data_IF_926277897495
#
_entry.id   IF_926277897495
#
_cell.length_a   1.000
_cell.length_b   1.000
_cell.length_c   1.000
_cell.angle_alpha   90.00
_cell.angle_beta   90.00
_cell.angle_gamma   90.00
#
_symmetry.space_group_name_H-M   'P 1'
#
loop_
_entity.id
_entity.type
_entity.pdbx_description
1 polymer ?
#
# COMPACT_ATOMS: atom_id res chain seq x y z
N UNK A 1 24.07 9.87 30.08
CA UNK A 1 22.93 9.55 29.86
C UNK A 1 21.78 9.53 30.80
N UNK A 2 20.73 10.81 29.95
CA UNK A 2 19.69 10.93 29.90
C UNK A 2 18.69 10.05 29.34
N UNK A 3 18.12 9.15 30.44
CA UNK A 3 17.37 7.84 29.97
C UNK A 3 15.88 8.87 29.22
N UNK A 4 15.46 8.85 27.93
CA UNK A 4 13.87 9.09 27.88
C UNK A 4 13.08 8.39 28.59
N UNK A 5 12.48 8.90 29.26
CA UNK A 5 11.06 8.23 29.56
C UNK A 5 10.37 8.31 28.21
N UNK A 6 9.89 7.47 27.60
CA UNK A 6 9.11 7.29 26.98
C UNK A 6 7.65 7.61 27.44
N UNK A 7 7.32 8.54 26.93
CA UNK A 7 5.59 9.26 27.48
C UNK A 7 4.85 8.93 26.82
N UNK A 8 4.71 8.15 26.13
CA UNK A 8 3.47 7.18 25.43
C UNK A 8 3.12 6.69 26.22
N UNK A 9 1.44 6.84 26.23
CA UNK A 9 0.54 5.83 26.45
C UNK A 9 0.19 4.64 26.05
N UNK A 10 0.14 3.37 26.53
CA UNK A 10 -0.18 2.59 25.60
C UNK A 10 -1.70 2.13 25.35
N UNK A 11 -2.32 2.13 24.53
CA UNK A 11 -3.41 1.94 24.12
C UNK A 11 -3.71 0.27 23.54
N UNK A 12 -4.35 -0.92 24.07
CA UNK A 12 -4.35 -2.28 23.43
C UNK A 12 -5.92 -2.24 23.12
N UNK A 13 -6.67 -1.47 22.56
CA UNK A 13 -8.35 -1.55 22.34
C UNK A 13 -8.70 -0.27 21.76
N UNK A 14 -8.25 0.72 20.90
CA UNK A 14 -8.45 1.63 20.42
C UNK A 14 -8.52 1.53 18.63
N UNK A 15 -9.34 1.34 18.00
CA UNK A 15 -9.66 1.19 16.72
C UNK A 15 -9.96 2.08 15.78
N UNK A 16 -9.49 2.24 14.57
CA UNK A 16 -10.02 3.33 13.54
C UNK A 16 -9.89 2.63 12.02
N UNK A 17 -10.88 3.67 11.36
CA UNK A 17 -10.72 3.31 9.35
C UNK A 17 -10.69 4.70 9.13
N UNK A 18 -9.98 4.57 7.99
CA UNK A 18 -9.61 5.69 7.11
C UNK A 18 -10.62 6.37 6.44
N UNK A 19 -11.23 7.93 6.52
CA UNK A 19 -12.41 8.35 6.17
C UNK A 19 -12.06 9.12 4.89
N UNK A 20 -10.55 9.58 4.56
CA UNK A 20 -10.11 10.22 3.61
C UNK A 20 -9.95 9.21 3.01
N UNK A 21 -9.60 10.33 1.41
CA UNK A 21 -8.87 9.16 0.19
C UNK A 21 -7.79 9.01 0.10
N UNK A 22 -6.90 9.85 0.79
CA UNK A 22 -5.34 9.49 1.87
C UNK A 22 -5.27 10.05 3.04
N UNK A 23 -4.44 9.58 3.73
CA UNK A 23 -4.04 9.83 5.36
C UNK A 23 -2.71 9.73 4.92
N UNK A 24 -1.80 10.49 5.42
CA UNK A 24 -0.78 10.51 5.59
C UNK A 24 -0.19 9.87 6.64
N UNK A 25 0.97 9.33 6.97
CA UNK A 25 1.42 8.47 7.89
C UNK A 25 3.16 9.23 8.23
N UNK A 26 3.24 9.53 9.49
CA UNK A 26 4.71 10.25 9.87
C UNK A 26 5.41 9.51 10.23
N UNK A 27 6.27 9.71 10.26
CA UNK A 27 7.99 9.01 11.35
C UNK A 27 7.48 9.33 13.06
N UNK A 28 7.55 10.37 12.95
CA UNK A 28 7.29 11.44 14.50
C UNK A 28 5.95 12.16 14.25
N UNK A 29 5.48 12.30 15.82
CA UNK A 29 4.37 13.61 15.75
C UNK A 29 5.21 14.91 15.28
N UNK A 30 5.42 15.66 14.13
CA UNK A 30 5.27 16.59 13.53
C UNK A 30 5.11 16.88 11.95
N UNK A 31 4.76 17.62 11.87
CA UNK A 31 4.31 17.83 10.49
C UNK A 31 5.89 18.09 9.70
N UNK A 32 7.07 18.29 10.30
CA UNK A 32 8.57 18.56 9.94
C UNK A 32 9.16 16.93 9.53
N UNK A 33 8.15 16.35 9.89
CA UNK A 33 9.05 14.53 9.82
C UNK A 33 8.57 13.89 8.36
N UNK A 34 9.77 13.15 8.05
CA UNK A 34 9.16 12.10 6.92
C UNK A 34 8.11 11.57 7.16
N UNK A 35 7.24 11.80 5.86
CA UNK A 35 5.88 10.80 5.09
C UNK A 35 6.78 9.55 5.29
N UNK A 36 6.14 8.21 5.96
CA UNK A 36 6.59 6.96 5.76
C UNK A 36 5.77 5.85 5.26
N UNK A 37 4.48 6.49 4.79
CA UNK A 37 3.12 5.52 4.35
C UNK A 37 1.77 6.85 4.41
N UNK A 38 1.34 5.91 3.60
CA UNK A 38 -0.28 6.54 3.71
C UNK A 38 -0.93 5.47 3.59
N UNK A 39 -2.48 5.55 4.44
CA UNK A 39 -3.62 4.80 4.20
C UNK A 39 -4.58 5.29 3.27
N UNK A 40 -4.92 4.68 2.96
CA UNK A 40 -6.46 4.49 1.78
C UNK A 40 -7.58 4.20 2.35
N UNK A 41 -8.27 5.39 1.72
CA UNK A 41 -9.60 5.28 2.39
C UNK A 41 -10.43 3.32 2.59
N UNK A 42 -11.10 3.21 4.08
CA UNK A 42 -11.27 2.15 4.36
C UNK A 42 -10.66 1.36 4.65
N UNK A 43 -8.95 1.61 4.75
CA UNK A 43 -8.02 0.83 5.58
C UNK A 43 -8.28 1.28 7.07
N UNK A 44 -8.06 -0.49 7.92
CA UNK A 44 -8.28 0.12 9.52
C UNK A 44 -6.86 0.28 9.89
N UNK A 45 -6.96 0.80 11.48
CA UNK A 45 -5.69 0.55 12.03
C UNK A 45 -5.91 0.80 13.59
N UNK A 46 -5.12 0.03 14.18
CA UNK A 46 -4.93 0.42 15.57
C UNK A 46 -3.97 1.33 16.43
N UNK A 47 -4.97 1.91 16.77
CA UNK A 47 -4.35 2.83 17.97
C UNK A 47 -3.05 2.33 19.22
N UNK A 48 -2.35 2.65 19.40
CA UNK A 48 -0.65 2.32 19.60
C UNK A 48 -0.63 3.08 20.88
N UNK A 49 -0.04 4.49 20.58
CA UNK A 49 -0.01 5.03 21.59
C UNK A 49 -0.56 6.89 21.36
N UNK A 50 -0.66 7.63 22.24
CA UNK A 50 -0.88 8.85 21.95
C UNK A 50 0.32 9.77 22.68
N UNK A 51 0.90 10.95 22.13
CA UNK A 51 1.70 11.97 22.25
C UNK A 51 1.28 13.04 23.88
N UNK A 52 1.97 13.17 24.52
CA UNK A 52 1.77 14.17 25.37
C UNK A 52 0.75 15.13 25.52
N UNK A 53 0.54 15.72 24.78
CA UNK A 53 -0.53 17.09 24.17
C UNK A 53 -1.82 16.21 23.55
N UNK A 54 -2.04 15.09 23.05
CA UNK A 54 -3.20 14.63 22.37
C UNK A 54 -3.29 15.07 21.11
N UNK A 55 -2.29 15.91 20.23
CA UNK A 55 -2.33 16.44 18.89
C UNK A 55 -1.85 15.12 18.16
N UNK A 56 -1.57 13.83 18.14
CA UNK A 56 -0.82 12.71 17.23
C UNK A 56 -1.35 11.42 18.18
N UNK A 57 -1.47 10.54 16.99
CA UNK A 57 -1.78 9.23 17.66
C UNK A 57 -0.96 8.72 16.68
N UNK A 58 0.05 7.27 17.19
CA UNK A 58 0.25 6.51 16.71
C UNK A 58 0.00 5.38 16.32
N UNK A 59 -0.55 4.78 15.44
CA UNK A 59 -1.44 3.59 14.68
C UNK A 59 -0.05 2.54 14.49
N UNK A 60 -0.60 1.54 14.46
CA UNK A 60 0.05 -0.02 13.53
C UNK A 60 -1.07 -0.05 12.36
N UNK A 61 -0.99 -0.34 11.16
CA UNK A 61 -1.28 -0.77 9.80
C UNK A 61 -1.23 -2.13 9.54
N UNK A 62 -2.16 -3.15 10.28
CA UNK A 62 -2.03 -4.45 9.61
C UNK A 62 -1.75 -5.23 8.43
N UNK A 63 -1.97 -4.31 7.39
CA UNK A 63 -1.37 -4.82 6.34
C UNK A 63 -0.64 -5.29 5.79
N UNK A 64 0.19 -3.87 6.12
CA UNK A 64 1.66 -3.84 5.83
C UNK A 64 2.54 -4.08 7.37
N UNK A 65 2.28 -4.40 8.11
CA UNK A 65 2.92 -4.23 9.47
C UNK A 65 3.81 -2.72 9.95
N UNK A 66 3.22 -1.86 9.78
CA UNK A 66 4.05 -0.72 9.95
C UNK A 66 2.89 0.43 10.80
N UNK A 67 3.99 0.67 11.54
CA UNK A 67 3.25 1.94 12.41
C UNK A 67 4.08 3.51 12.09
N UNK A 68 3.18 4.22 12.33
CA UNK A 68 3.75 5.57 11.69
C UNK A 68 2.23 6.73 12.78
N UNK A 69 2.46 7.86 12.95
CA UNK A 69 1.81 8.74 13.53
C UNK A 69 1.17 9.78 12.43
N UNK A 70 -0.43 9.72 13.00
CA UNK A 70 -1.18 10.46 12.56
C UNK A 70 -2.03 12.09 13.11
N UNK A 71 -2.52 12.98 12.49
CA UNK A 71 -3.10 13.91 13.54
C UNK A 71 -4.09 13.53 14.46
N UNK A 72 -4.62 13.65 14.88
CA UNK A 72 -5.74 13.81 15.92
C UNK A 72 -7.21 14.34 14.90
N UNK A 73 -7.00 15.34 14.28
CA UNK A 73 -8.22 16.12 13.63
C UNK A 73 -8.11 14.71 12.25
N UNK A 74 -7.68 13.64 12.38
CA UNK A 74 -7.80 12.56 10.71
C UNK A 74 -8.19 11.30 11.97
N UNK A 75 -8.52 11.14 13.32
CA UNK A 75 -8.86 10.14 13.69
C UNK A 75 -10.20 10.05 13.68
N UNK A 76 -10.60 8.59 13.12
CA UNK A 76 -11.91 7.87 12.88
C UNK A 76 -12.18 7.28 14.09
N UNK A 77 -12.16 6.74 15.18
CA UNK A 77 -12.55 5.53 15.82
C UNK A 77 -13.77 4.24 15.23
N UNK A 78 -13.52 3.68 15.53
CA UNK A 78 -14.45 1.96 15.51
C UNK A 78 -14.70 1.29 16.77
N UNK A 79 -15.51 0.49 16.72
CA UNK A 79 -15.82 -0.64 17.50
C UNK A 79 -14.30 -1.55 17.46
N UNK A 80 -14.44 -2.61 18.61
CA UNK A 80 -13.84 -3.57 18.20
C UNK A 80 -14.35 -4.50 17.76
N UNK A 81 -16.07 -5.13 17.71
CA UNK A 81 -16.52 -5.65 16.49
C UNK A 81 -16.73 -5.08 15.34
N UNK A 82 -16.57 -3.75 14.82
CA UNK A 82 -16.76 -3.25 13.24
C UNK A 82 -14.72 -3.60 12.90
N UNK A 83 -14.12 -3.19 13.06
CA UNK A 83 -12.52 -3.83 13.27
C UNK A 83 -12.54 -4.90 13.03
N UNK A 84 -12.74 -5.95 13.74
CA UNK A 84 -12.74 -7.19 13.59
C UNK A 84 -13.61 -7.67 12.72
N UNK A 85 -14.88 -7.15 12.11
CA UNK A 85 -15.33 -7.38 11.02
C UNK A 85 -14.89 -6.63 9.31
N UNK A 86 -14.49 -5.70 9.90
CA UNK A 86 -13.66 -5.20 8.22
C UNK A 86 -12.54 -6.04 7.92
N UNK A 87 -11.93 -6.67 8.90
CA UNK A 87 -10.50 -7.58 8.48
C UNK A 87 -11.35 -8.60 8.25
N UNK A 88 -12.13 -9.24 8.64
CA UNK A 88 -12.33 -10.41 8.29
C UNK A 88 -13.55 -11.20 6.88
N UNK A 89 -14.38 -9.44 6.73
CA UNK A 89 -15.17 -10.13 5.83
C UNK A 89 -14.33 -9.13 4.12
N UNK A 90 -15.22 -9.62 3.13
CA UNK A 90 -15.14 -9.56 2.31
C UNK A 90 -15.58 -7.98 2.25
N UNK A 91 -14.95 -6.79 0.98
CA UNK A 91 -14.82 -5.83 0.55
C UNK A 91 -14.40 -5.59 -1.11
N UNK A 92 -15.04 -4.32 -1.22
CA UNK A 92 -14.68 -4.28 -2.84
C UNK A 92 -13.29 -3.27 -2.95
N UNK A 93 -12.44 -3.69 -3.39
CA UNK A 93 -11.09 -2.62 -3.30
C UNK A 93 -11.33 -1.90 -5.27
N UNK A 94 -11.17 -0.44 -4.95
CA UNK A 94 -11.14 0.11 -6.24
C UNK A 94 -10.07 -0.28 -6.68
N UNK A 95 -10.34 -0.12 -8.59
CA UNK A 95 -9.46 -0.69 -9.53
C UNK A 95 -9.02 0.80 -10.45
N UNK A 96 -10.16 1.33 -10.99
CA UNK A 96 -10.02 2.18 -11.63
C UNK A 96 -9.01 3.50 -10.63
N UNK A 97 -8.29 4.10 -11.98
CA UNK A 97 -7.65 5.52 -11.20
C UNK A 97 -8.22 6.67 -10.23
N UNK A 98 -9.07 6.79 -10.65
CA UNK A 98 -10.06 8.06 -9.60
C UNK A 98 -11.34 7.14 -10.02
N UNK A 99 -11.93 6.85 -8.30
CA UNK A 99 -13.66 6.49 -8.61
C UNK A 99 -13.98 7.89 -7.79
N UNK A 100 -15.39 7.89 -7.44
CA UNK A 100 -16.03 8.96 -6.87
C UNK A 100 -17.69 8.10 -6.35
N UNK A 101 -17.84 8.55 -5.15
CA UNK A 101 -19.00 8.21 -4.56
C UNK A 101 -19.60 9.26 -3.77
N UNK A 102 -21.19 9.50 -3.59
CA UNK A 102 -21.73 10.73 -2.77
C UNK A 102 -21.58 9.83 -1.23
N UNK A 103 -20.83 11.02 -0.54
CA UNK A 103 -21.15 10.99 0.79
C UNK A 103 -21.65 12.02 1.20
N UNK A 104 -22.71 11.92 2.22
CA UNK A 104 -22.93 13.32 3.13
C UNK A 104 -23.77 14.47 1.95
N UNK A 105 -24.10 14.43 0.88
CA UNK A 105 -24.59 15.23 0.29
C UNK A 105 -23.23 15.52 -0.90
N UNK A 106 -22.02 15.54 -0.52
CA UNK A 106 -20.57 15.79 -1.55
C UNK A 106 -20.01 14.43 -2.05
N UNK A 107 -19.32 15.13 -2.90
CA UNK A 107 -18.42 13.71 -3.92
C UNK A 107 -16.96 13.96 -3.33
N UNK A 108 -16.66 12.40 -2.81
CA UNK A 108 -15.54 11.76 -2.09
C UNK A 108 -15.13 11.30 -3.23
N UNK A 109 -13.88 11.57 -3.21
CA UNK A 109 -12.91 10.99 -4.60
C UNK A 109 -12.03 9.38 -4.08
N UNK A 110 -11.77 8.31 -4.80
CA UNK A 110 -11.01 7.33 -4.18
C UNK A 110 -10.19 7.14 -5.56
N UNK A 111 -8.86 6.00 -4.64
CA UNK A 111 -8.00 5.95 -5.55
C UNK A 111 -7.87 4.17 -5.57
N UNK A 112 -7.53 3.65 -6.54
CA UNK A 112 -6.60 2.41 -6.33
C UNK A 112 -6.20 1.83 -5.30
N UNK A 113 -6.71 0.79 -4.86
CA UNK A 113 -6.42 0.41 -3.21
C UNK A 113 -7.56 0.36 -1.98
N UNK A 114 -8.49 1.42 -2.47
CA UNK A 114 -9.23 2.20 -1.89
C UNK A 114 -10.58 0.87 -1.46
N UNK A 115 -10.94 1.08 -0.17
CA UNK A 115 -11.58 -0.06 0.52
C UNK A 115 -13.09 0.30 0.63
N UNK A 116 -14.17 -0.56 -0.04
CA UNK A 116 -15.78 0.01 0.24
C UNK A 116 -15.83 -1.24 0.77
N UNK A 117 -16.14 -1.01 2.62
CA UNK A 117 -16.86 -2.54 3.60
C UNK A 117 -18.42 -2.30 2.74
N UNK A 118 -18.81 -3.07 2.95
CA UNK A 118 -20.70 -3.44 2.57
C UNK A 118 -21.09 -4.31 4.07
N UNK A 119 -21.60 -3.53 4.90
CA UNK A 119 -22.49 -3.68 5.76
C UNK A 119 -24.05 -2.54 5.85
N UNK A 120 -24.60 -3.43 6.40
CA UNK A 120 -26.01 -2.99 6.55
C UNK A 120 -25.78 -1.79 7.71
N UNK A 121 -24.95 -2.00 8.36
CA UNK A 121 -24.69 -1.11 9.62
C UNK A 121 -23.85 0.05 9.49
N UNK A 122 -23.17 0.96 8.58
CA UNK A 122 -23.07 2.34 8.12
C UNK A 122 -21.69 1.72 7.18
N UNK A 123 -22.30 1.87 5.84
CA UNK A 123 -21.03 2.61 4.84
C UNK A 123 -21.47 2.29 3.33
N UNK A 124 -22.33 1.96 2.75
CA UNK A 124 -22.95 1.92 1.97
C UNK A 124 -24.08 0.56 1.89
N UNK A 125 -25.50 1.59 2.09
CA UNK A 125 -26.64 0.92 1.37
C UNK A 125 -26.77 1.26 0.33
N UNK A 126 -26.42 0.26 -0.76
CA UNK A 126 -26.14 0.84 -2.01
C UNK A 126 -27.52 0.47 -2.82
N UNK A 127 -28.75 0.05 -2.58
CA UNK A 127 -30.11 -0.08 -2.76
C UNK A 127 -30.88 1.30 -3.49
N UNK A 128 -30.54 2.52 -3.09
CA UNK A 128 -31.26 3.53 -3.59
C UNK A 128 -30.41 4.76 -3.69
N UNK A 129 -29.54 4.82 -3.13
CA UNK A 129 -28.86 6.52 -2.87
C UNK A 129 -27.45 6.96 -3.22
N UNK A 130 -26.56 5.81 -3.90
CA UNK A 130 -24.95 6.33 -3.62
C UNK A 130 -24.59 6.16 -5.43
N UNK A 131 -24.28 7.02 -5.70
CA UNK A 131 -23.38 7.20 -7.37
C UNK A 131 -21.99 6.76 -7.28
N UNK A 132 -21.59 5.66 -7.49
CA UNK A 132 -20.70 5.09 -7.47
C UNK A 132 -19.86 5.57 -8.90
N UNK A 133 -19.04 5.81 -9.26
CA UNK A 133 -18.35 5.72 -10.54
C UNK A 133 -17.39 4.89 -10.30
N UNK A 134 -16.83 4.64 -11.47
CA UNK A 134 -15.20 3.33 -11.22
C UNK A 134 -15.37 2.04 -11.35
N UNK A 135 -14.54 1.07 -11.10
CA UNK A 135 -14.04 0.02 -11.26
C UNK A 135 -13.43 -0.60 -10.19
N UNK A 136 -14.67 -1.72 -9.37
CA UNK A 136 -13.52 -2.39 -8.58
C UNK A 136 -13.94 -3.94 -8.42
N UNK A 137 -13.17 -4.59 -7.50
CA UNK A 137 -12.97 -5.99 -7.24
C UNK A 137 -13.16 -6.31 -6.23
N UNK A 138 -13.63 -7.69 -5.71
CA UNK A 138 -14.10 -8.47 -4.79
C UNK A 138 -12.54 -8.57 -4.32
N UNK A 139 -12.03 -8.17 -3.16
CA UNK A 139 -10.57 -8.85 -2.55
C UNK A 139 -10.35 -10.44 -1.97
N UNK A 140 -11.85 -10.76 -1.97
CA UNK A 140 -11.92 -12.22 -1.46
C UNK A 140 -11.54 -13.22 -2.49
N UNK A 141 -11.72 -12.86 -3.64
CA UNK A 141 -11.54 -13.90 -4.87
C UNK A 141 -9.68 -12.78 -4.72
N UNK A 142 -8.79 -13.71 -5.20
CA UNK A 142 -7.81 -13.66 -5.79
C UNK A 142 -7.60 -13.00 -7.00
N UNK A 143 -7.37 -12.32 -7.78
CA UNK A 143 -6.96 -12.25 -9.62
C UNK A 143 -5.98 -12.90 -9.92
N UNK A 144 -6.69 -13.17 -11.21
CA UNK A 144 -5.39 -13.63 -12.00
C UNK A 144 -3.77 -13.14 -12.65
N UNK A 145 -3.25 -13.62 -13.40
CA UNK A 145 -2.30 -13.01 -13.72
C UNK A 145 -2.43 -11.55 -14.27
N UNK A 146 -3.39 -12.07 -15.55
CA UNK A 146 -3.90 -11.20 -16.09
C UNK A 146 -4.16 -9.89 -15.45
N UNK A 147 -5.01 -9.59 -14.91
CA UNK A 147 -5.68 -9.06 -13.61
C UNK A 147 -4.88 -8.39 -13.06
N UNK A 148 -3.71 -8.99 -12.20
CA UNK A 148 -2.51 -8.55 -11.67
C UNK A 148 -1.78 -7.49 -12.57
N UNK A 149 -1.33 -7.23 -14.20
CA UNK A 149 -0.84 -6.93 -14.71
C UNK A 149 -1.70 -5.74 -15.24
N UNK A 150 -3.09 -5.82 -15.39
CA UNK A 150 -4.05 -4.64 -15.38
C UNK A 150 -4.30 -3.69 -14.60
N UNK A 151 -3.90 -4.28 -13.26
CA UNK A 151 -3.98 -3.57 -11.84
C UNK A 151 -2.83 -2.55 -12.07
N UNK A 152 -1.50 -3.16 -12.46
CA UNK A 152 0.07 -2.50 -11.88
C UNK A 152 -0.08 -1.51 -12.76
N UNK A 153 -0.40 -1.61 -14.39
CA UNK A 153 -0.32 -0.48 -15.27
C UNK A 153 -0.94 -0.06 -15.19
N UNK A 154 -2.42 0.67 -14.27
CA UNK A 154 -3.20 1.98 -13.52
C UNK A 154 -1.98 2.90 -12.79
N UNK A 155 -0.65 2.03 -12.23
CA UNK A 155 -0.16 3.09 -11.59
C UNK A 155 0.91 3.93 -12.89
N UNK A 156 1.00 3.33 -13.91
CA UNK A 156 2.05 3.89 -15.19
C UNK A 156 1.88 5.34 -14.98
N UNK A 157 3.07 5.88 -14.84
CA UNK A 157 3.25 7.37 -14.32
C UNK A 157 3.00 8.05 -13.24
N UNK A 158 2.81 6.91 -12.11
CA UNK A 158 2.79 7.73 -10.98
C UNK A 158 4.01 8.06 -10.61
N UNK A 159 4.24 9.25 -9.83
CA UNK A 159 5.49 10.32 -9.67
C UNK A 159 6.34 9.60 -8.76
N UNK A 160 7.52 9.29 -8.04
CA UNK A 160 8.34 8.71 -7.29
C UNK A 160 7.62 9.70 -5.84
N UNK A 161 7.50 9.11 -4.58
CA UNK A 161 7.11 9.57 -3.43
C UNK A 161 7.72 9.19 -2.17
N UNK A 162 8.80 9.45 -1.46
CA UNK A 162 9.42 8.68 -0.31
C UNK A 162 7.87 8.09 0.34
N UNK A 163 7.44 7.11 0.79
CA UNK A 163 6.54 7.02 1.24
C UNK A 163 4.73 7.23 0.95
N UNK A 164 4.71 6.98 -0.31
CA UNK A 164 3.52 7.45 -0.69
C UNK A 164 2.91 5.97 -1.33
N UNK A 165 0.95 5.77 -1.29
CA UNK A 165 0.66 4.80 -1.77
C UNK A 165 -0.21 5.07 -2.84
N UNK A 166 -0.15 5.73 -3.53
CA UNK A 166 -1.14 6.01 -4.83
C UNK A 166 -0.57 6.74 -6.18
N UNK A 167 -1.18 7.06 -7.48
CA UNK A 167 -1.31 7.38 -8.68
C UNK A 167 -0.44 9.16 -8.19
N UNK A 168 -0.52 9.74 -7.15
CA UNK A 168 -0.47 10.95 -7.28
C UNK A 168 1.54 11.18 -6.64
N UNK A 169 1.90 9.90 -5.77
CA UNK A 169 2.93 9.72 -5.51
C UNK A 169 3.00 8.32 -4.81
N UNK A 170 4.21 7.15 -5.40
CA UNK A 170 4.19 6.18 -5.20
C UNK A 170 5.95 5.85 -4.75
N UNK A 171 5.79 5.34 -3.47
CA UNK A 171 7.11 5.11 -3.39
C UNK A 171 7.08 3.11 -4.03
N UNK A 172 8.49 2.80 -4.04
CA UNK A 172 9.06 1.61 -4.60
C UNK A 172 7.96 0.24 -4.43
N UNK A 173 8.26 -0.15 -3.53
CA UNK A 173 7.67 -1.15 -2.41
C UNK A 173 6.49 -0.97 -2.14
N UNK A 174 5.86 0.20 -1.59
CA UNK A 174 4.70 -0.09 -1.04
C UNK A 174 4.07 -0.04 -2.32
N UNK A 175 4.20 0.64 -3.59
CA UNK A 175 3.33 0.47 -4.94
C UNK A 175 3.29 -0.80 -4.98
N UNK A 176 4.37 -1.70 -5.14
CA UNK A 176 3.93 -3.09 -5.69
C UNK A 176 3.36 -3.79 -4.41
N UNK A 177 3.58 -3.92 -2.81
CA UNK A 177 2.41 -4.17 -2.45
C UNK A 177 1.59 -3.79 -2.43
N UNK A 178 1.21 -2.59 -2.58
CA UNK A 178 -0.53 -1.76 -3.05
C UNK A 178 -1.27 -2.98 -4.13
N UNK A 179 -0.28 -2.79 -4.98
CA UNK A 179 -0.70 -3.55 -6.42
C UNK A 179 -1.07 -5.07 -5.89
N UNK A 180 -0.50 -5.63 -5.31
CA UNK A 180 -0.61 -7.38 -5.44
C UNK A 180 -1.89 -7.28 -3.67
N UNK A 181 -1.97 -6.08 -3.05
CA UNK A 181 -3.11 -6.22 -2.41
C UNK A 181 -4.28 -5.96 -2.69
N UNK A 182 -4.18 -5.02 -3.98
CA UNK A 182 -5.48 -4.70 -4.68
C UNK A 182 -5.87 -5.73 -5.07
N UNK A 183 -4.80 -6.91 -5.89
CA UNK A 183 -4.94 -8.11 -6.16
C UNK A 183 -5.72 -9.31 -5.50
N UNK A 184 -5.80 -9.06 -4.05
CA UNK A 184 -6.24 -10.14 -2.97
C UNK A 184 -4.81 -10.90 -2.31
N UNK A 185 -3.59 -10.38 -2.87
CA UNK A 185 -1.84 -10.81 -2.55
C UNK A 185 -1.74 -10.02 -0.97
N UNK A 186 -1.19 -10.65 0.06
CA UNK A 186 -1.10 -9.76 1.19
C UNK A 186 1.09 -9.95 0.77
N UNK A 187 1.46 -8.84 1.29
CA UNK A 187 2.63 -8.31 1.45
C UNK A 187 2.87 -7.39 2.34
N UNK A 188 3.56 -8.31 3.63
CA UNK A 188 4.35 -7.38 4.82
C UNK A 188 5.81 -7.11 4.76
N UNK A 189 5.89 -5.62 4.65
CA UNK A 189 7.02 -4.96 4.24
C UNK A 189 8.19 -4.94 5.17
N UNK A 190 8.13 -6.20 5.85
CA UNK A 190 9.53 -6.47 6.92
C UNK A 190 9.83 -7.95 6.26
N UNK A 191 9.46 -8.39 5.04
CA UNK A 191 10.29 -9.13 4.45
C UNK A 191 9.89 -9.22 2.62
N UNK A 192 10.16 -10.02 1.62
CA UNK A 192 10.31 -9.93 0.49
C UNK A 192 9.18 -11.34 0.42
N UNK A 193 8.13 -10.51 -0.45
CA UNK A 193 7.16 -11.48 -0.66
C UNK A 193 7.13 -13.35 -1.82
N UNK A 194 6.33 -13.92 -1.04
CA UNK A 194 5.94 -14.76 -2.27
C UNK A 194 7.29 -16.19 -1.76
N UNK A 195 7.34 -16.63 -2.85
CA UNK A 195 9.04 -17.83 -2.92
C UNK A 195 9.49 -17.21 -3.85
N UNK A 196 10.86 -17.64 -3.43
CA UNK A 196 12.10 -17.43 -4.03
C UNK A 196 12.43 -18.41 -5.43
N UNK A 197 12.51 -18.03 -6.76
CA UNK A 197 11.95 -18.97 -7.97
C UNK A 197 13.83 -18.27 -8.63
N UNK A 198 14.32 -19.03 -9.40
CA UNK A 198 15.16 -18.81 -10.32
C UNK A 198 15.05 -17.36 -11.32
N UNK A 199 15.48 -16.74 -11.33
CA UNK A 199 15.11 -15.41 -11.95
C UNK A 199 14.86 -15.74 -13.86
N UNK A 200 15.98 -16.91 -14.13
CA UNK A 200 15.22 -17.25 -15.87
C UNK A 200 13.74 -18.30 -15.77
N UNK A 201 12.93 -18.78 -14.62
CA UNK A 201 12.00 -19.18 -14.57
C UNK A 201 10.57 -18.12 -13.98
N UNK A 202 11.50 -16.70 -13.99
CA UNK A 202 9.69 -15.81 -13.67
C UNK A 202 8.94 -16.04 -14.98
N UNK A 203 7.41 -15.43 -14.62
CA UNK A 203 6.86 -15.72 -15.36
C UNK A 203 5.91 -14.04 -14.90
N UNK A 204 4.97 -13.84 -16.23
CA UNK A 204 4.49 -12.36 -15.88
C UNK A 204 3.36 -12.36 -14.49
N UNK A 205 3.93 -11.06 -13.94
CA UNK A 205 3.16 -10.99 -12.63
C UNK A 205 3.87 -11.04 -11.31
N UNK A 206 5.11 -12.03 -11.73
CA UNK A 206 6.53 -12.42 -10.74
C UNK A 206 7.05 -11.03 -10.61
N UNK A 207 8.19 -10.88 -9.39
CA UNK A 207 9.02 -10.20 -9.32
C UNK A 207 10.21 -10.26 -9.77
N UNK A 208 10.84 -9.07 -10.03
CA UNK A 208 12.52 -9.60 -10.25
C UNK A 208 13.34 -8.21 -9.12
N UNK A 209 14.10 -9.01 -8.13
CA UNK A 209 15.03 -8.49 -7.27
C UNK A 209 16.24 -7.83 -7.80
N UNK A 210 17.02 -6.70 -7.80
CA UNK A 210 18.14 -6.52 -8.05
C UNK A 210 18.93 -6.37 -6.45
N UNK A 211 19.43 -7.06 -6.26
CA UNK A 211 20.51 -6.49 -4.53
C UNK A 211 21.64 -6.52 -4.62
N UNK A 212 22.02 -4.82 -4.26
CA UNK A 212 23.64 -4.68 -3.81
C UNK A 212 24.00 -5.30 -2.76
N UNK A 213 24.79 -6.43 -2.22
CA UNK A 213 25.33 -6.49 -1.07
C UNK A 213 26.04 -5.87 -0.60
N UNK A 214 26.65 -5.07 -1.14
CA UNK A 214 27.59 -4.16 0.14
C UNK A 214 26.65 -3.00 0.76
N UNK A 215 25.72 -2.36 -0.49
CA UNK A 215 24.85 -1.42 0.07
C UNK A 215 23.59 -1.68 0.85
N UNK A 216 23.51 -3.31 0.73
CA UNK A 216 22.15 -3.96 1.08
C UNK A 216 20.65 -3.15 0.32
N UNK A 217 20.94 -2.34 -0.66
CA UNK A 217 19.73 -2.11 -1.33
C UNK A 217 19.54 -3.14 -2.31
N UNK A 218 18.40 -2.82 -1.99
CA UNK A 218 17.28 -3.73 -3.52
C UNK A 218 16.36 -2.87 -3.75
N UNK A 219 16.40 -3.16 -5.51
CA UNK A 219 15.14 -2.58 -6.71
C UNK A 219 14.23 -3.55 -6.71
N UNK A 220 13.10 -3.13 -7.03
CA UNK A 220 11.97 -4.33 -7.50
C UNK A 220 11.42 -3.73 -9.09
N UNK A 221 11.26 -4.84 -9.57
CA UNK A 221 10.15 -4.74 -10.61
C UNK A 221 9.35 -5.89 -11.24
N UNK A 222 8.19 -5.59 -11.61
CA UNK A 222 7.51 -6.77 -12.29
C UNK A 222 7.60 -7.01 -13.50
N UNK A 223 7.57 -8.29 -13.39
CA UNK A 223 7.96 -8.76 -14.84
C UNK A 223 6.62 -9.11 -15.75
N UNK A 224 6.41 -8.51 -16.88
CA UNK A 224 5.36 -8.17 -17.92
C UNK A 224 4.86 -9.23 -18.69
N UNK A 225 6.18 -9.96 -18.89
CA UNK A 225 6.28 -11.06 -20.25
C UNK A 225 7.04 -10.04 -21.40
N UNK A 226 7.10 -10.69 -22.37
CA UNK A 226 7.99 -10.06 -23.63
C UNK A 226 9.34 -9.42 -23.41
N UNK A 227 10.03 -9.94 -21.97
CA UNK A 227 11.09 -9.27 -21.84
C UNK A 227 11.03 -7.54 -21.29
N UNK A 228 9.98 -7.13 -20.85
CA UNK A 228 9.34 -6.15 -20.68
C UNK A 228 8.67 -6.19 -19.07
N UNK A 229 9.57 -5.18 -18.36
CA UNK A 229 9.15 -5.08 -16.74
C UNK A 229 8.84 -3.80 -16.11
N UNK A 230 7.88 -3.96 -15.47
CA UNK A 230 7.32 -2.29 -14.70
C UNK A 230 8.52 -2.04 -13.66
N UNK A 231 8.51 -0.50 -13.52
CA UNK A 231 9.71 -0.34 -11.83
C UNK A 231 9.50 0.79 -12.20
N UNK A 232 9.79 1.25 -10.74
CA UNK A 232 10.16 2.88 -10.40
C UNK A 232 11.80 3.39 -10.99
N UNK A 233 11.34 4.38 -11.57
CA UNK A 233 12.91 5.28 -12.26
C UNK A 233 12.26 6.63 -12.09
N UNK A 234 12.17 7.41 -11.17
CA UNK A 234 11.74 8.55 -10.73
C UNK A 234 10.19 8.36 -11.05
N UNK A 235 9.72 7.74 -11.58
CA UNK A 235 8.17 7.23 -11.94
C UNK A 235 8.17 6.05 -12.28
N UNK A 236 6.84 5.70 -12.08
CA UNK A 236 6.15 3.66 -12.35
C UNK A 236 6.36 4.16 -14.04
N UNK A 237 7.46 2.99 -14.38
CA UNK A 237 7.63 2.68 -15.93
C UNK A 237 7.79 1.52 -16.34
N UNK A 238 7.70 1.23 -17.50
CA UNK A 238 8.06 -0.30 -18.10
C UNK A 238 9.19 0.11 -19.07
N UNK A 239 10.02 -0.74 -19.25
CA UNK A 239 11.19 -0.94 -19.96
C UNK A 239 11.43 -2.39 -20.33
N UNK A 240 12.75 -2.74 -21.76
CA UNK A 240 12.97 -3.82 -21.76
C UNK A 240 13.97 -4.66 -19.94
N UNK A 241 13.92 -5.61 -19.90
CA UNK A 241 14.74 -5.99 -18.91
C UNK A 241 16.29 -5.71 -19.17
N UNK A 242 16.78 -5.86 -19.72
CA UNK A 242 18.30 -5.64 -20.26
C UNK A 242 18.21 -3.54 -20.24
N UNK A 243 17.26 -2.83 -20.39
CA UNK A 243 17.50 -1.71 -19.54
C UNK A 243 17.49 -1.30 -18.65
N UNK A 244 16.77 -2.51 -17.72
CA UNK A 244 16.12 -2.12 -16.40
C UNK A 244 17.72 -2.34 -15.50
N UNK A 245 18.06 -3.58 -15.79
CA UNK A 245 19.22 -4.34 -15.25
C UNK A 245 20.81 -3.44 -15.75
N UNK A 246 20.80 -3.22 -16.39
CA UNK A 246 22.08 -2.33 -16.81
C UNK A 246 21.99 -0.91 -16.29
N UNK A 247 20.85 -0.55 -15.65
CA UNK A 247 20.46 0.85 -14.76
C UNK A 247 21.11 0.47 -13.38
N UNK A 248 20.45 -0.78 -13.48
CA UNK A 248 20.83 -1.20 -11.87
C UNK A 248 22.37 -1.93 -11.41
N UNK A 249 23.06 -2.22 -12.19
CA UNK A 249 24.59 -2.13 -12.46
C UNK A 249 24.93 -0.93 -12.65
N UNK A 250 24.63 0.02 -13.09
CA UNK A 250 25.86 0.79 -13.26
C UNK A 250 25.25 2.03 -12.07
N UNK A 251 24.67 1.98 -11.38
CA UNK A 251 24.12 2.37 -9.75
C UNK A 251 24.81 1.84 -8.44
N UNK A 252 25.12 0.26 -8.60
CA UNK A 252 25.59 -0.88 -7.87
C UNK A 252 27.09 -0.87 -7.50
N UNK A 253 27.11 -0.96 -6.43
CA UNK A 253 28.38 -1.65 -6.23
C UNK A 253 29.27 -2.88 -7.14
N UNK A 254 30.12 -3.68 -6.77
CA UNK A 254 30.80 -4.69 -7.69
C UNK A 254 29.77 -6.09 -7.37
N UNK A 255 29.14 -5.85 -6.32
CA UNK A 255 28.49 -6.91 -5.69
C UNK A 255 27.12 -7.07 -5.89
N UNK A 256 26.54 -7.60 -7.03
CA UNK A 256 25.35 -7.63 -7.25
C UNK A 256 24.74 -8.73 -7.22
N UNK A 257 23.17 -9.23 -7.45
CA UNK A 257 22.36 -10.69 -7.88
C UNK A 257 21.50 -10.46 -7.95
N UNK A 258 21.08 -11.10 -9.09
CA UNK A 258 19.54 -10.73 -9.53
C UNK A 258 18.39 -12.38 -8.93
N UNK A 259 17.45 -12.22 -8.64
CA UNK A 259 16.43 -12.69 -7.57
C UNK A 259 15.32 -12.76 -7.99
N UNK A 260 14.14 -13.76 -8.36
CA UNK A 260 13.01 -13.70 -8.15
C UNK A 260 12.58 -14.50 -7.45
N UNK A 261 11.27 -13.48 -7.31
CA UNK A 261 10.01 -14.40 -6.38
C UNK A 261 8.33 -14.05 -6.93
N UNK A 262 8.12 -15.53 -6.43
CA UNK A 262 6.77 -15.23 -7.15
C UNK A 262 5.15 -15.63 -5.92
N UNK A 263 5.07 -14.37 -6.35
CA UNK A 263 3.96 -14.42 -5.21
C UNK A 263 2.42 -14.79 -5.14
N UNK A 264 2.06 -15.29 -6.45
CA UNK A 264 1.17 -16.03 -6.74
C UNK A 264 1.12 -17.54 -6.84
N UNK A 265 2.14 -17.98 -6.52
CA UNK A 265 2.50 -19.79 -6.38
C UNK A 265 1.90 -20.38 -5.28
#
# INVERSE_FOLDING_TARGET
MRKEKSSEWPLTDVFGICRQTILPLYRKPTFESALISQLLFGECYQVKAINPDQSWYKIFHEDIGLEGWITSKSIKTILPADYSNFLSQDFQVVTSPIAVIEYLGTNLYLLPGSRLHFSDLELFNWRDHIGFTGSTRSHAVKASREEVLEIALKYLNAPFQAGGRSIFGLDEIKGFELIYATAGYRWSLDKLPGKMIDPEQVIPGDLLIFRDLESKDSQVSMYLGAEEVLWMDGKMRVSDIDEWESIQENNSSKQVVLEGQSIMS
#
